data_IF_643808042369
#
_entry.id   IF_643808042369
#
_cell.length_a   1.000
_cell.length_b   1.000
_cell.length_c   1.000
_cell.angle_alpha   90.00
_cell.angle_beta   90.00
_cell.angle_gamma   90.00
#
_symmetry.space_group_name_H-M   'P 1'
#
loop_
_entity.id
_entity.type
_entity.pdbx_description
1 polymer ?
#
# COMPACT_ATOMS: atom_id res chain seq x y z
N UNK A 1 -33.46 -19.28 -7.68
CA UNK A 1 -33.29 -19.74 -6.88
C UNK A 1 -32.15 -18.90 -5.69
N UNK A 2 -33.08 -18.48 -4.76
CA UNK A 2 -32.45 -17.45 -3.39
C UNK A 2 -31.84 -18.14 -2.36
N UNK A 3 -30.29 -18.17 -2.29
CA UNK A 3 -29.42 -18.65 -1.80
C UNK A 3 -29.37 -18.11 -0.41
N UNK A 4 -29.24 -19.03 0.57
CA UNK A 4 -29.45 -18.51 2.03
C UNK A 4 -27.63 -18.27 2.67
N UNK A 5 -27.82 -17.83 3.52
CA UNK A 5 -26.79 -16.82 4.18
C UNK A 5 -25.30 -17.95 4.55
N UNK A 6 -25.78 -19.13 4.86
CA UNK A 6 -24.80 -20.53 4.96
C UNK A 6 -24.44 -20.87 3.65
N UNK A 7 -25.62 -20.89 2.46
CA UNK A 7 -24.44 -20.77 1.75
C UNK A 7 -23.85 -20.24 0.83
N UNK A 8 -23.83 -18.82 1.22
CA UNK A 8 -23.03 -17.52 0.60
C UNK A 8 -21.60 -17.73 1.59
N UNK A 9 -21.94 -18.30 2.92
CA UNK A 9 -20.73 -18.15 3.42
C UNK A 9 -19.82 -19.22 2.86
N UNK A 10 -20.21 -20.54 2.87
CA UNK A 10 -19.80 -21.49 1.90
C UNK A 10 -19.35 -21.47 0.50
N UNK A 11 -19.83 -20.53 -0.38
CA UNK A 11 -19.76 -19.97 -1.47
C UNK A 11 -18.18 -19.47 -0.97
N UNK A 12 -17.93 -17.89 -0.10
CA UNK A 12 -17.18 -17.55 0.19
C UNK A 12 -15.85 -18.07 0.77
N UNK A 13 -15.80 -19.03 1.47
CA UNK A 13 -15.20 -19.95 2.09
C UNK A 13 -14.38 -20.19 1.07
N UNK A 14 -14.99 -20.85 -0.10
CA UNK A 14 -14.83 -21.77 -1.89
C UNK A 14 -13.72 -20.72 -2.14
N UNK A 15 -14.19 -19.66 -2.63
CA UNK A 15 -13.84 -18.75 -3.76
C UNK A 15 -12.72 -18.35 -2.93
N UNK A 16 -12.50 -18.30 -1.62
CA UNK A 16 -11.63 -17.66 -1.01
C UNK A 16 -10.34 -17.93 -0.56
N UNK A 17 -10.09 -19.14 -0.83
CA UNK A 17 -8.75 -20.10 -1.22
C UNK A 17 -8.09 -19.56 -2.67
N UNK A 18 -9.22 -19.07 -3.69
CA UNK A 18 -8.25 -18.51 -4.74
C UNK A 18 -7.89 -17.24 -5.24
N UNK A 19 -8.70 -15.99 -3.78
CA UNK A 19 -8.31 -14.92 -4.43
C UNK A 19 -7.54 -14.23 -2.98
N UNK A 20 -6.78 -13.41 -3.27
CA UNK A 20 -6.15 -13.12 -2.42
C UNK A 20 -6.67 -11.77 -1.21
N UNK A 21 -7.22 -10.70 -2.27
CA UNK A 21 -7.84 -9.29 -1.44
C UNK A 21 -10.08 -9.75 -1.38
N UNK A 22 -9.80 -8.64 -0.21
CA UNK A 22 -11.00 -9.10 0.39
C UNK A 22 -12.39 -8.22 -0.74
N UNK A 23 -11.79 -6.84 -1.67
CA UNK A 23 -12.63 -6.25 -2.68
C UNK A 23 -13.19 -7.62 -3.95
N UNK A 24 -11.73 -8.33 -4.11
CA UNK A 24 -11.92 -9.15 -4.88
C UNK A 24 -12.69 -10.29 -4.70
N UNK A 25 -12.84 -10.64 -3.42
CA UNK A 25 -13.62 -11.88 -2.58
C UNK A 25 -15.22 -11.73 -3.01
N UNK A 26 -15.29 -10.52 -2.41
CA UNK A 26 -16.35 -9.58 -2.55
C UNK A 26 -17.19 -9.70 -3.75
N UNK A 27 -16.84 -8.96 -4.78
CA UNK A 27 -17.08 -9.11 -6.10
C UNK A 27 -17.14 -11.09 -6.43
N UNK A 28 -16.43 -10.98 -6.81
CA UNK A 28 -16.57 -12.47 -7.17
C UNK A 28 -17.50 -13.40 -6.34
N UNK A 29 -18.23 -13.19 -5.31
CA UNK A 29 -18.91 -14.16 -4.18
C UNK A 29 -20.36 -13.45 -4.50
N UNK A 30 -20.18 -11.88 -5.00
CA UNK A 30 -21.55 -11.16 -5.16
C UNK A 30 -22.24 -11.46 -7.33
N UNK A 31 -21.04 -11.96 -7.70
CA UNK A 31 -21.18 -11.85 -9.40
C UNK A 31 -21.82 -13.76 -9.46
N UNK A 32 -21.06 -14.71 -8.55
CA UNK A 32 -20.92 -16.10 -8.31
C UNK A 32 -22.72 -16.36 -7.86
N UNK A 33 -23.06 -15.43 -6.58
CA UNK A 33 -24.36 -15.76 -6.04
C UNK A 33 -25.27 -15.49 -7.12
N UNK A 34 -25.59 -14.28 -7.71
CA UNK A 34 -26.05 -13.94 -8.93
C UNK A 34 -26.50 -14.53 -10.00
N UNK A 35 -24.86 -15.13 -10.50
CA UNK A 35 -25.07 -16.45 -11.49
C UNK A 35 -25.97 -17.44 -11.27
N UNK A 36 -25.55 -18.10 -9.96
CA UNK A 36 -26.58 -19.15 -9.52
C UNK A 36 -27.71 -19.03 -9.34
N UNK A 37 -28.29 -17.92 -9.28
CA UNK A 37 -29.55 -17.49 -8.27
C UNK A 37 -30.73 -17.52 -9.57
N UNK A 38 -29.74 -17.08 -11.11
CA UNK A 38 -30.34 -16.91 -12.35
C UNK A 38 -30.58 -18.21 -12.78
N UNK A 39 -29.83 -19.41 -12.33
CA UNK A 39 -29.83 -20.48 -12.96
C UNK A 39 -31.24 -21.25 -12.61
N UNK A 40 -32.39 -21.48 -12.97
CA UNK A 40 -33.37 -22.09 -11.94
C UNK A 40 -33.74 -23.78 -11.85
N UNK A 41 -32.10 -24.54 -12.84
CA UNK A 41 -32.61 -25.64 -12.57
C UNK A 41 -31.32 -26.55 -12.33
N UNK A 42 -30.80 -26.23 -11.50
CA UNK A 42 -29.66 -26.93 -10.75
C UNK A 42 -29.53 -27.49 -9.97
N UNK A 43 -29.94 -29.07 -10.27
CA UNK A 43 -29.99 -29.81 -8.85
C UNK A 43 -28.81 -30.59 -8.59
N UNK A 44 -28.06 -29.57 -9.22
CA UNK A 44 -26.15 -29.79 -9.06
C UNK A 44 -26.00 -29.02 -7.10
N UNK A 45 -24.71 -29.91 -6.85
CA UNK A 45 -24.17 -29.43 -5.30
C UNK A 45 -23.68 -27.94 -5.41
N UNK A 46 -23.81 -27.23 -4.68
CA UNK A 46 -23.22 -25.31 -4.28
C UNK A 46 -21.78 -26.00 -4.96
N UNK A 47 -21.08 -26.64 -4.62
CA UNK A 47 -19.64 -26.23 -4.76
C UNK A 47 -19.66 -26.63 -5.99
N UNK A 48 -20.32 -27.46 -6.71
CA UNK A 48 -20.14 -27.65 -8.59
C UNK A 48 -20.33 -26.52 -9.05
N UNK A 49 -21.56 -26.02 -9.18
CA UNK A 49 -22.19 -24.81 -8.92
C UNK A 49 -21.27 -23.77 -9.56
N UNK A 50 -20.42 -23.37 -8.07
CA UNK A 50 -19.63 -22.34 -7.91
C UNK A 50 -18.55 -22.76 -8.56
N UNK A 51 -17.85 -23.91 -8.96
CA UNK A 51 -17.03 -24.23 -9.74
C UNK A 51 -17.23 -23.69 -11.34
N UNK A 52 -18.41 -24.27 -11.93
CA UNK A 52 -18.91 -24.14 -13.31
C UNK A 52 -19.06 -22.70 -13.54
N UNK A 53 -19.47 -21.84 -12.41
CA UNK A 53 -19.76 -20.33 -12.94
C UNK A 53 -18.30 -19.91 -13.15
N UNK A 54 -17.60 -20.15 -12.31
CA UNK A 54 -15.83 -19.60 -11.95
C UNK A 54 -15.09 -20.27 -13.01
N UNK A 55 -15.22 -21.27 -13.92
CA UNK A 55 -14.89 -21.96 -15.47
C UNK A 55 -15.32 -21.08 -15.81
N UNK A 56 -16.49 -21.26 -16.51
CA UNK A 56 -17.56 -20.30 -17.33
C UNK A 56 -16.83 -18.69 -17.78
N UNK A 57 -17.46 -18.58 -16.49
CA UNK A 57 -17.17 -16.55 -16.38
C UNK A 57 -15.78 -16.17 -16.13
N UNK A 58 -15.35 -16.86 -15.24
CA UNK A 58 -14.02 -16.03 -15.07
C UNK A 58 -12.76 -16.76 -16.03
N UNK A 59 -12.63 -18.18 -16.41
CA UNK A 59 -11.84 -18.85 -17.03
C UNK A 59 -11.19 -19.46 -16.18
N UNK A 60 -11.58 -19.94 -15.27
CA UNK A 60 -11.11 -21.02 -14.42
C UNK A 60 -10.13 -20.19 -12.93
N UNK A 61 -9.63 -20.82 -12.30
CA UNK A 61 -9.14 -20.41 -11.28
C UNK A 61 -7.80 -19.39 -11.31
N UNK A 62 -6.83 -20.00 -12.66
CA UNK A 62 -5.83 -19.61 -12.92
C UNK A 62 -5.57 -17.81 -13.63
N UNK A 63 -7.12 -17.58 -13.94
CA UNK A 63 -7.72 -16.27 -15.12
C UNK A 63 -7.85 -15.79 -13.97
N UNK A 64 -8.78 -16.04 -13.05
CA UNK A 64 -8.83 -15.46 -11.82
C UNK A 64 -7.72 -14.50 -11.22
N UNK A 65 -6.79 -15.32 -10.64
CA UNK A 65 -5.94 -14.84 -10.23
C UNK A 65 -5.06 -13.75 -11.31
N UNK A 66 -4.74 -14.38 -12.35
CA UNK A 66 -4.46 -13.42 -13.52
C UNK A 66 -5.33 -11.71 -13.53
N UNK A 67 -6.37 -12.01 -13.44
CA UNK A 67 -7.17 -10.69 -13.62
C UNK A 67 -6.95 -9.81 -11.96
N UNK A 68 -6.65 -10.51 -10.95
CA UNK A 68 -6.44 -10.15 -9.41
C UNK A 68 -5.24 -9.43 -9.45
N UNK A 69 -3.94 -10.10 -10.18
CA UNK A 69 -2.83 -9.12 -9.92
C UNK A 69 -2.45 -8.21 -10.93
N UNK A 70 -3.61 -8.12 -12.48
CA UNK A 70 -3.70 -6.91 -13.24
C UNK A 70 -3.96 -5.91 -12.74
N UNK A 71 -5.11 -5.93 -12.08
CA UNK A 71 -6.26 -5.31 -11.14
C UNK A 71 -5.13 -4.74 -9.86
N UNK A 72 -4.49 -5.33 -9.38
CA UNK A 72 -3.62 -5.04 -8.01
C UNK A 72 -2.32 -3.48 -9.09
N UNK A 73 -1.66 -4.37 -10.09
CA UNK A 73 -0.58 -3.28 -10.57
C UNK A 73 -1.23 -2.43 -10.90
N UNK A 74 -2.24 -2.24 -11.57
CA UNK A 74 -2.85 -0.90 -12.23
C UNK A 74 -3.14 -0.04 -10.90
N UNK A 75 -3.93 -0.90 -9.86
CA UNK A 75 -4.01 -0.20 -8.59
C UNK A 75 -2.55 0.64 -8.21
N UNK A 76 -1.98 -0.17 -8.01
CA UNK A 76 -0.30 0.03 -7.66
C UNK A 76 0.17 1.24 -8.56
N UNK A 77 0.15 1.02 -9.75
CA UNK A 77 0.57 2.29 -10.71
C UNK A 77 -0.13 3.75 -10.11
N UNK A 78 -1.60 3.45 -10.32
CA UNK A 78 -1.88 4.83 -9.77
C UNK A 78 -1.95 5.15 -8.27
N UNK A 79 -2.16 4.65 -7.10
CA UNK A 79 -0.97 4.52 -6.03
C UNK A 79 -0.31 5.46 -5.93
N UNK A 80 0.84 4.68 -6.76
CA UNK A 80 2.02 5.37 -6.90
C UNK A 80 2.03 6.98 -7.40
N UNK A 81 1.87 6.66 -8.43
CA UNK A 81 1.54 7.90 -9.57
C UNK A 81 0.76 9.21 -8.57
N UNK A 82 0.08 8.98 -7.69
CA UNK A 82 -0.46 9.80 -6.73
C UNK A 82 -0.03 10.28 -5.50
N UNK A 83 0.96 9.37 -5.54
CA UNK A 83 1.83 9.44 -3.97
C UNK A 83 2.59 10.41 -4.15
N UNK A 84 3.56 10.54 -5.93
CA UNK A 84 4.40 11.42 -6.21
C UNK A 84 4.12 12.74 -6.55
N UNK A 85 3.05 12.65 -6.96
CA UNK A 85 2.42 14.22 -7.25
C UNK A 85 2.04 14.56 -6.12
N UNK A 86 1.85 14.06 -4.82
CA UNK A 86 1.87 14.64 -3.48
C UNK A 86 2.75 15.46 -2.92
N UNK A 87 3.67 14.32 -3.26
CA UNK A 87 5.65 14.59 -2.99
C UNK A 87 5.76 15.76 -3.61
N UNK A 88 5.49 16.20 -4.95
CA UNK A 88 6.11 16.98 -5.66
C UNK A 88 5.06 18.18 -5.31
N UNK A 89 3.96 18.14 -4.80
CA UNK A 89 2.89 19.19 -4.67
C UNK A 89 3.73 20.03 -3.27
N UNK A 90 4.80 19.63 -2.40
CA UNK A 90 5.79 20.16 -1.66
C UNK A 90 6.46 21.17 -2.14
N UNK A 91 6.74 20.72 -3.26
CA UNK A 91 7.93 21.75 -4.34
C UNK A 91 7.39 22.89 -4.85
N UNK A 92 6.39 22.99 -5.50
CA UNK A 92 5.47 23.87 -5.56
C UNK A 92 4.78 25.32 -4.78
N UNK A 93 4.46 26.28 -5.57
CA UNK A 93 3.93 26.99 -4.46
C UNK A 93 2.55 27.26 -4.44
N UNK A 94 1.71 27.70 -3.08
CA UNK A 94 2.75 27.88 -2.12
C UNK A 94 3.83 26.96 -1.10
N UNK A 95 3.45 26.08 -0.91
CA UNK A 95 3.95 24.89 -0.12
C UNK A 95 5.50 24.69 -0.15
N UNK A 96 6.02 25.08 -1.21
CA UNK A 96 7.84 25.64 -1.49
C UNK A 96 8.78 26.29 0.13
N UNK A 97 7.43 27.41 0.57
CA UNK A 97 8.03 28.13 1.27
C UNK A 97 8.13 27.43 2.66
N UNK A 98 7.29 26.44 2.83
CA UNK A 98 7.29 25.77 3.99
C UNK A 98 8.43 24.45 3.56
N UNK A 99 9.03 24.09 2.96
CA UNK A 99 9.74 22.69 2.48
C UNK A 99 11.04 23.50 2.64
N UNK A 100 10.77 24.77 2.20
CA UNK A 100 12.57 25.39 2.39
C UNK A 100 12.90 26.20 3.62
N UNK A 101 11.88 26.25 4.31
CA UNK A 101 12.17 26.87 6.25
C UNK A 101 12.48 25.67 7.06
N UNK A 102 11.69 24.39 6.36
CA UNK A 102 11.87 22.78 7.03
C UNK A 102 13.55 22.88 6.51
N UNK A 103 13.80 22.67 5.30
CA UNK A 103 15.46 22.68 4.76
C UNK A 103 16.33 23.26 5.70
N UNK A 104 16.22 24.44 5.64
CA UNK A 104 16.82 25.45 6.26
C UNK A 104 17.10 25.31 8.26
N UNK A 105 15.96 24.99 8.85
CA UNK A 105 15.99 24.25 10.27
C UNK A 105 16.37 23.07 10.54
N UNK A 106 16.33 22.22 9.45
CA UNK A 106 17.06 20.60 9.44
C UNK A 106 18.73 21.16 9.47
N UNK A 107 18.90 22.06 8.43
CA UNK A 107 20.29 22.27 8.25
C UNK A 107 21.04 22.78 10.05
N UNK A 108 20.19 23.77 10.29
CA UNK A 108 20.96 23.89 11.44
C UNK A 108 20.89 23.59 12.73
N UNK A 109 20.00 22.58 12.70
CA UNK A 109 19.70 20.93 13.68
C UNK A 109 21.08 20.10 13.61
N UNK A 110 21.77 19.74 12.37
CA UNK A 110 22.54 18.76 12.33
C UNK A 110 23.35 18.48 13.14
N UNK A 111 24.24 20.12 13.45
CA UNK A 111 25.04 19.87 13.84
C UNK A 111 25.76 20.69 14.79
N UNK A 112 24.28 22.00 15.33
CA UNK A 112 25.03 23.08 15.92
C UNK A 112 23.65 22.61 17.21
N UNK A 113 22.59 21.82 17.11
CA UNK A 113 21.61 22.11 18.39
C UNK A 113 21.55 20.29 18.47
N UNK A 114 21.68 19.87 17.96
CA UNK A 114 20.94 18.04 18.13
C UNK A 114 22.35 17.08 17.94
N UNK A 115 22.63 16.16 18.86
CA UNK A 115 23.74 15.15 18.52
C UNK A 115 23.65 14.47 16.89
N UNK A 116 24.10 14.46 16.37
CA UNK A 116 24.38 13.69 15.12
C UNK A 116 23.32 12.66 14.89
N UNK A 117 23.87 11.53 16.11
CA UNK A 117 23.36 10.20 16.24
C UNK A 117 21.29 10.26 16.45
N UNK A 118 21.49 11.38 17.77
CA UNK A 118 19.97 11.33 17.70
C UNK A 118 18.95 12.16 16.50
N UNK A 119 19.61 12.78 15.64
CA UNK A 119 18.73 13.77 14.36
C UNK A 119 18.90 12.75 13.84
N UNK A 120 19.81 11.75 12.60
CA UNK A 120 19.67 10.53 11.99
C UNK A 120 18.44 9.49 12.75
N UNK A 121 18.42 9.08 13.77
CA UNK A 121 17.54 8.04 14.63
C UNK A 121 15.80 8.95 14.48
N UNK A 122 15.94 10.16 14.67
CA UNK A 122 14.54 10.75 14.01
C UNK A 122 14.46 10.67 12.58
N UNK A 123 15.06 10.53 11.89
CA UNK A 123 14.99 10.29 10.50
C UNK A 123 14.38 9.03 9.93
N UNK A 124 15.10 7.84 10.92
CA UNK A 124 14.95 6.61 10.98
C UNK A 124 13.28 6.74 11.29
N UNK A 125 13.26 7.25 12.20
CA UNK A 125 11.61 7.02 12.83
C UNK A 125 10.62 7.51 12.36
N UNK A 126 11.00 9.07 11.36
CA UNK A 126 10.28 9.36 9.85
C UNK A 126 10.01 8.36 8.86
N UNK A 127 10.75 8.04 8.21
CA UNK A 127 10.87 7.00 7.39
C UNK A 127 10.24 5.61 7.71
N UNK A 128 9.79 5.21 9.02
CA UNK A 128 9.15 3.83 9.28
C UNK A 128 8.07 4.22 9.88
N UNK A 129 7.43 5.29 10.08
CA UNK A 129 6.16 6.04 10.83
C UNK A 129 4.90 5.36 10.00
N UNK A 130 4.88 5.51 8.58
CA UNK A 130 4.02 5.10 7.95
C UNK A 130 3.57 3.91 7.87
N UNK A 131 4.51 3.03 8.05
CA UNK A 131 4.87 1.52 8.30
C UNK A 131 3.75 1.36 10.13
N UNK A 132 4.75 1.89 10.44
CA UNK A 132 3.76 1.88 11.79
C UNK A 132 2.19 2.21 11.88
N UNK A 133 1.19 3.55 10.84
CA UNK A 133 0.53 3.75 11.38
C UNK A 133 -0.38 2.29 10.10
N UNK A 134 0.24 1.60 9.18
CA UNK A 134 -0.46 0.55 8.28
C UNK A 134 -0.69 -0.39 9.35
N UNK A 135 0.50 -0.97 10.38
CA UNK A 135 0.77 -2.08 11.17
C UNK A 135 -0.53 -2.26 12.18
N UNK A 136 -1.09 -0.54 12.66
CA UNK A 136 -1.82 -0.81 13.98
C UNK A 136 -3.04 -0.72 13.26
N UNK A 137 -3.15 -0.49 11.96
CA UNK A 137 -4.71 -0.80 11.40
C UNK A 137 -5.27 -2.54 11.21
N UNK A 138 -3.83 -3.08 10.43
CA UNK A 138 -3.99 -4.17 10.07
C UNK A 138 -4.03 -5.00 11.22
N UNK A 139 -3.38 -4.79 12.10
CA UNK A 139 -3.43 -5.39 13.83
C UNK A 139 -5.23 -5.37 14.06
N UNK A 140 -6.01 -4.59 13.89
CA UNK A 140 -7.42 -4.07 14.52
C UNK A 140 -8.22 -4.82 13.58
N UNK A 141 -7.92 -5.28 12.59
CA UNK A 141 -8.86 -6.26 11.25
C UNK A 141 -8.46 -7.55 11.28
N UNK A 142 -10.17 -8.41 11.57
CA UNK A 142 -10.47 -9.86 11.58
C UNK A 142 -10.33 -10.32 10.17
N UNK A 143 -10.59 -9.04 8.94
CA UNK A 143 -10.78 -9.83 7.62
C UNK A 143 -9.52 -10.05 6.98
N UNK A 144 -9.83 -10.50 5.46
CA UNK A 144 -8.84 -10.48 4.65
C UNK A 144 -8.29 -9.19 4.52
N UNK A 145 -6.72 -9.16 3.73
CA UNK A 145 -6.30 -7.61 3.47
C UNK A 145 -7.14 -6.98 2.34
N UNK A 146 -7.09 -5.49 2.64
CA UNK A 146 -7.46 -4.43 1.23
C UNK A 146 -6.52 -4.75 0.15
N UNK A 147 -6.68 -4.78 -0.59
CA UNK A 147 -5.99 -4.30 -1.55
C UNK A 147 -5.56 -3.29 -1.42
N UNK A 148 -5.86 -1.91 -1.44
CA UNK A 148 -5.60 -0.79 -0.89
C UNK A 148 -4.61 -1.02 0.29
N UNK A 149 -4.36 -1.71 1.13
CA UNK A 149 -3.74 -1.39 2.66
C UNK A 149 -2.31 -2.33 1.97
N UNK A 150 -2.35 -3.47 1.31
CA UNK A 150 -1.04 -4.15 0.65
C UNK A 150 -0.81 -3.48 -0.04
N UNK A 151 -1.19 -2.58 -0.89
CA UNK A 151 -0.52 -1.75 -2.00
C UNK A 151 -0.06 -0.44 -1.24
N UNK A 152 -0.06 0.22 -0.17
CA UNK A 152 0.16 0.95 0.55
C UNK A 152 1.35 0.71 1.21
N UNK A 153 1.46 -0.79 2.11
CA UNK A 153 2.54 -1.42 1.94
C UNK A 153 4.05 -0.93 1.33
N UNK A 154 3.73 -1.04 -0.04
CA UNK A 154 4.84 -1.45 -1.40
C UNK A 154 5.16 -0.29 -1.43
N UNK A 155 4.19 0.81 -1.71
CA UNK A 155 4.24 2.54 -1.61
C UNK A 155 5.31 3.19 -0.81
N UNK A 156 4.89 2.43 0.95
CA UNK A 156 5.87 3.24 1.87
C UNK A 156 7.15 2.36 1.96
N UNK A 157 7.22 1.73 1.48
CA UNK A 157 8.35 0.18 1.42
C UNK A 157 9.77 0.93 0.82
N UNK A 158 9.70 2.12 -0.41
CA UNK A 158 10.56 2.96 -1.28
C UNK A 158 11.28 3.94 0.01
N UNK A 159 10.78 4.57 1.08
CA UNK A 159 10.73 5.44 1.86
C UNK A 159 12.13 4.82 2.95
N UNK A 160 11.67 3.26 3.28
CA UNK A 160 12.31 2.25 4.28
C UNK A 160 13.61 1.94 3.65
N UNK A 161 13.04 1.37 1.85
CA UNK A 161 14.45 1.29 1.40
C UNK A 161 15.38 2.14 0.82
N UNK A 162 15.16 3.51 0.71
CA UNK A 162 16.06 4.48 0.33
C UNK A 162 16.76 4.73 1.80
N UNK A 163 16.27 4.87 3.07
CA UNK A 163 17.14 4.93 4.25
C UNK A 163 18.26 3.28 4.68
N UNK A 164 17.37 2.41 4.47
CA UNK A 164 18.33 1.16 4.62
C UNK A 164 20.00 0.63 3.36
N UNK A 165 19.13 1.72 2.24
CA UNK A 165 20.57 1.59 1.16
C UNK A 165 21.24 2.61 1.10
N UNK A 166 21.28 3.63 2.08
CA UNK A 166 21.90 4.53 2.31
C UNK A 166 22.62 4.78 3.18
N UNK A 167 22.20 3.32 4.81
CA UNK A 167 23.19 3.27 5.55
C UNK A 167 23.63 1.81 5.61
N UNK A 168 23.55 1.09 4.79
CA UNK A 168 23.91 -0.49 4.46
C UNK A 168 25.04 -0.38 3.49
N UNK A 169 24.75 0.19 2.23
CA UNK A 169 25.55 0.12 1.13
C UNK A 169 26.78 0.60 0.97
N UNK A 170 26.92 2.05 1.96
CA UNK A 170 27.92 2.40 2.48
C UNK A 170 29.31 1.71 3.48
N UNK A 171 28.37 0.98 4.34
CA UNK A 171 28.80 0.03 5.26
C UNK A 171 30.58 -1.03 4.73
N UNK A 172 29.64 -1.15 4.14
CA UNK A 172 30.27 -2.10 2.72
C UNK A 172 31.94 -1.80 2.35
N UNK A 173 31.80 -0.35 2.35
CA UNK A 173 32.97 0.05 2.01
C UNK A 173 33.91 1.05 3.59
N UNK A 174 33.48 0.81 4.36
CA UNK A 174 33.38 1.70 5.51
C UNK A 174 33.20 2.91 5.94
N UNK A 175 32.55 3.32 4.88
CA UNK A 175 32.31 4.68 5.06
C UNK A 175 30.70 4.54 6.20
N UNK A 176 30.36 5.95 6.71
CA UNK A 176 29.11 5.51 7.34
C UNK A 176 28.61 7.36 6.89
N UNK A 177 28.01 6.48 5.65
CA UNK A 177 27.13 8.20 4.78
C UNK A 177 26.49 9.16 6.44
N UNK A 178 25.64 8.87 6.74
CA UNK A 178 24.57 9.71 8.14
C UNK A 178 25.79 10.17 9.52
N UNK A 179 27.22 9.58 9.28
CA UNK A 179 27.83 10.05 10.73
C UNK A 179 28.83 10.72 9.49
N UNK A 180 29.36 11.00 8.26
CA UNK A 180 30.49 11.40 8.02
C UNK A 180 30.31 12.16 6.51
N UNK A 181 28.45 12.50 6.30
CA UNK A 181 28.32 13.73 5.27
C UNK A 181 28.13 14.74 5.98
N UNK A 182 28.08 15.48 4.80
CA UNK A 182 28.17 17.54 5.07
C UNK A 182 26.52 17.35 5.81
N UNK A 183 26.26 18.25 6.44
CA UNK A 183 24.89 18.48 7.08
C UNK A 183 24.20 18.98 6.20
N UNK A 184 24.46 19.52 5.01
CA UNK A 184 23.46 19.70 4.12
C UNK A 184 22.68 18.30 3.35
N UNK A 185 23.81 17.65 2.86
CA UNK A 185 23.63 16.39 2.53
C UNK A 185 21.96 15.84 3.07
N UNK A 186 22.22 15.55 4.74
CA UNK A 186 21.32 14.95 5.80
C UNK A 186 20.09 16.16 6.06
N UNK A 187 20.08 17.33 5.88
CA UNK A 187 18.77 18.67 6.05
C UNK A 187 17.89 18.14 4.74
N UNK A 188 18.65 18.06 3.37
CA UNK A 188 17.60 17.29 2.15
C UNK A 188 17.41 16.22 2.43
N UNK A 189 17.83 14.98 2.97
CA UNK A 189 17.78 13.55 3.14
C UNK A 189 16.38 13.43 4.15
N UNK A 190 16.59 14.72 5.19
CA UNK A 190 15.65 15.18 6.33
C UNK A 190 14.22 15.36 5.29
N UNK A 191 14.52 16.20 5.11
CA UNK A 191 13.42 16.82 3.76
C UNK A 191 12.46 15.87 3.24
N UNK A 192 13.29 15.25 2.73
CA UNK A 192 12.98 14.19 1.54
C UNK A 192 11.87 13.23 2.75
N UNK A 193 12.28 12.93 3.72
CA UNK A 193 11.40 11.50 4.47
C UNK A 193 10.22 12.45 5.04
N UNK A 194 10.46 14.24 5.56
CA UNK A 194 9.34 14.02 6.05
C UNK A 194 8.21 14.57 5.32
N UNK A 195 8.71 15.52 3.76
CA UNK A 195 7.83 15.61 2.80
C UNK A 195 7.08 14.13 2.12
N UNK A 196 7.73 13.14 1.84
CA UNK A 196 7.34 11.97 1.56
C UNK A 196 6.42 11.14 2.71
N UNK A 197 6.79 11.09 3.58
CA UNK A 197 5.74 10.74 5.08
C UNK A 197 4.42 11.61 5.08
N UNK A 198 4.84 12.70 4.96
CA UNK A 198 3.41 13.87 4.69
C UNK A 198 2.56 13.22 3.58
N UNK A 199 3.10 13.24 2.49
CA UNK A 199 2.08 12.91 0.87
C UNK A 199 1.74 11.07 1.35
N UNK A 200 2.74 10.23 1.91
CA UNK A 200 1.84 9.53 2.32
C UNK A 200 0.84 9.11 3.14
N UNK A 201 0.29 9.96 4.35
CA UNK A 201 -0.54 10.52 5.42
C UNK A 201 -1.79 10.99 4.14
N UNK A 202 -1.81 12.04 3.54
CA UNK A 202 -2.34 12.23 2.56
C UNK A 202 -3.20 11.05 1.61
N UNK A 203 -2.37 10.71 1.13
CA UNK A 203 -2.70 9.40 0.25
C UNK A 203 -3.25 8.04 1.32
N UNK A 204 -2.82 8.02 2.61
CA UNK A 204 -3.82 7.21 3.16
C UNK A 204 -5.26 7.46 3.30
N UNK A 205 -5.04 9.18 4.02
CA UNK A 205 -6.15 9.64 4.13
C UNK A 205 -7.65 9.59 3.31
N UNK A 206 -7.00 9.98 1.70
CA UNK A 206 -7.61 9.52 0.67
C UNK A 206 -8.78 8.44 0.29
N UNK A 207 -9.75 8.57 0.20
CA UNK A 207 -10.76 7.12 -0.34
C UNK A 207 -10.27 7.66 -1.78
N UNK A 208 -8.96 6.74 -2.17
CA UNK A 208 -8.86 6.53 -3.16
C UNK A 208 -9.68 5.28 -4.33
N UNK A 209 -10.70 5.88 -4.94
CA UNK A 209 -11.46 5.40 -5.94
C UNK A 209 -11.00 4.78 -6.52
N UNK A 210 -10.18 3.44 -6.42
CA UNK A 210 -9.89 2.40 -8.22
C UNK A 210 -10.87 2.63 -9.04
N UNK A 211 -11.40 3.85 -9.71
CA UNK A 211 -12.22 3.20 -10.75
C UNK A 211 -11.45 2.46 -12.00
N UNK A 212 -11.67 1.17 -11.74
CA UNK A 212 -11.27 0.24 -13.04
C UNK A 212 -12.24 0.19 -13.63
N UNK A 213 -11.97 1.23 -14.90
CA UNK A 213 -12.98 1.05 -16.00
C UNK A 213 -13.17 -0.42 -16.58
#
# INVERSE_FOLDING_TARGET
MILTADQINQCKKTIGKYVKYQETLDEVVDHVVSAIELQPEAYEPLETMVQHVLDQDFGGKSNLRAMEQERAKMAFKALNSKQWEYFKQHFRLPLIGFTLVLAVASYLMVDTYINRKAFVLAMLLFSFSPMMLLCFQTIKRRSKLSIKTALLVQVNFISISVFNVLNFIPRLFNYKIFMQSHAAILAILTVFFITYTLSFIKLYREEVKIKVA
#
